data_IF_622354014513
#
_entry.id   IF_622354014513
#
_cell.length_a   1.000
_cell.length_b   1.000
_cell.length_c   1.000
_cell.angle_alpha   90.00
_cell.angle_beta   90.00
_cell.angle_gamma   90.00
#
_symmetry.space_group_name_H-M   'P 1'
#
loop_
_entity.id
_entity.type
_entity.pdbx_description
1 polymer ?
#
# COMPACT_ATOMS: atom_id res chain seq x y z
N UNK A 1 15.65 6.52 -12.74
CA UNK A 1 14.64 6.62 -11.25
C UNK A 1 13.56 5.92 -11.52
N UNK A 2 13.14 5.29 -10.90
CA UNK A 2 11.46 4.88 -10.54
C UNK A 2 10.82 5.99 -10.14
N UNK A 3 9.79 6.09 -10.80
CA UNK A 3 8.94 6.72 -10.08
C UNK A 3 8.29 6.55 -8.42
N UNK A 4 8.51 5.39 -8.05
CA UNK A 4 8.39 4.71 -6.50
C UNK A 4 9.87 5.54 -5.81
N UNK A 5 11.00 5.93 -6.40
CA UNK A 5 12.25 5.97 -5.77
C UNK A 5 11.99 8.10 -5.57
N UNK A 6 11.56 8.46 -6.47
CA UNK A 6 11.19 9.71 -6.07
C UNK A 6 10.33 10.03 -4.89
N UNK A 7 8.80 9.23 -4.85
CA UNK A 7 7.92 9.14 -3.55
C UNK A 7 9.05 8.74 -2.49
N UNK A 8 9.72 8.01 -2.21
CA UNK A 8 10.41 7.89 -0.75
C UNK A 8 11.34 8.91 -0.89
N UNK A 9 12.08 9.45 -1.79
CA UNK A 9 12.85 10.70 -1.83
C UNK A 9 12.37 12.44 -0.91
N UNK A 10 10.72 12.47 -1.47
CA UNK A 10 9.91 13.03 -1.09
C UNK A 10 9.29 13.11 0.84
N UNK A 11 9.28 11.97 0.94
CA UNK A 11 9.20 11.56 2.30
C UNK A 11 10.09 11.62 3.14
N UNK A 12 11.77 11.71 2.99
CA UNK A 12 12.84 12.15 3.40
C UNK A 12 12.66 13.52 3.64
N UNK A 13 12.47 14.19 2.34
CA UNK A 13 12.82 15.48 2.50
C UNK A 13 11.37 16.17 3.08
N UNK A 14 10.56 15.53 3.53
CA UNK A 14 8.73 16.45 4.57
C UNK A 14 9.23 16.29 5.75
N UNK A 15 9.92 14.74 5.99
CA UNK A 15 9.86 14.10 7.71
C UNK A 15 11.30 13.70 8.15
N UNK A 16 11.96 14.20 6.85
CA UNK A 16 13.38 13.63 7.61
C UNK A 16 13.92 14.90 8.42
N UNK A 17 15.00 14.69 9.19
CA UNK A 17 15.39 15.47 10.50
C UNK A 17 15.79 17.20 9.98
N UNK A 18 16.23 17.34 8.84
CA UNK A 18 16.30 18.78 8.25
C UNK A 18 14.79 19.01 7.52
N UNK A 19 14.08 18.26 7.03
CA UNK A 19 12.91 18.52 6.53
C UNK A 19 11.49 19.68 6.93
N UNK A 20 10.48 19.87 6.29
CA UNK A 20 9.58 20.83 6.58
C UNK A 20 8.98 20.73 8.09
N UNK A 21 8.66 19.11 8.45
CA UNK A 21 7.77 18.38 9.69
C UNK A 21 8.91 17.90 10.55
N UNK A 22 10.42 17.71 10.32
CA UNK A 22 11.54 17.60 10.71
C UNK A 22 11.80 17.89 12.03
N UNK A 23 11.63 19.26 12.76
CA UNK A 23 11.81 19.92 14.50
C UNK A 23 10.51 19.82 14.84
N UNK A 24 9.43 19.74 14.50
CA UNK A 24 8.23 19.57 15.25
C UNK A 24 8.20 18.04 15.70
N UNK A 25 8.94 16.90 14.82
CA UNK A 25 8.70 15.97 14.88
C UNK A 25 9.66 15.22 15.73
N UNK A 26 10.84 15.74 15.96
CA UNK A 26 12.13 15.98 16.66
C UNK A 26 11.52 16.66 18.21
N UNK A 27 10.74 17.19 18.08
CA UNK A 27 10.05 17.93 19.93
C UNK A 27 9.22 16.83 20.49
N UNK A 28 8.68 15.77 19.74
CA UNK A 28 7.84 14.94 20.10
C UNK A 28 8.00 13.81 20.28
N UNK A 29 10.04 13.91 19.96
CA UNK A 29 10.77 12.08 19.91
C UNK A 29 9.61 11.26 18.79
N UNK A 30 8.60 11.65 17.47
CA UNK A 30 8.22 11.06 16.64
C UNK A 30 9.23 10.33 15.88
N UNK A 31 10.04 9.89 15.50
CA UNK A 31 10.64 9.25 14.40
C UNK A 31 9.88 8.35 13.21
N UNK A 32 10.06 8.95 12.43
CA UNK A 32 9.06 8.35 10.83
C UNK A 32 10.06 7.86 9.86
N UNK A 33 11.00 8.66 9.49
CA UNK A 33 11.98 8.01 8.93
C UNK A 33 13.02 7.31 9.12
N UNK A 34 13.72 6.13 8.92
CA UNK A 34 13.96 4.62 9.21
C UNK A 34 13.31 4.24 10.20
N UNK A 35 11.81 4.38 10.82
CA UNK A 35 11.01 3.48 11.28
C UNK A 35 9.57 3.09 10.71
N UNK A 36 9.41 2.20 11.62
CA UNK A 36 8.18 1.59 10.83
C UNK A 36 6.60 2.00 10.62
N UNK A 37 6.71 3.38 11.08
CA UNK A 37 5.72 4.65 10.46
C UNK A 37 6.29 5.07 9.10
N UNK A 38 7.49 5.40 8.65
CA UNK A 38 7.60 5.40 7.48
C UNK A 38 7.54 4.57 6.69
N UNK A 39 7.28 2.98 6.67
CA UNK A 39 7.49 2.51 5.42
C UNK A 39 6.09 2.42 5.51
N UNK A 40 4.83 2.41 6.36
CA UNK A 40 3.30 1.93 6.14
C UNK A 40 3.31 3.33 5.27
N UNK A 41 3.27 4.26 5.87
CA UNK A 41 2.90 6.08 5.15
C UNK A 41 3.22 5.73 3.78
N UNK A 42 4.75 5.61 3.49
CA UNK A 42 5.06 5.37 2.04
C UNK A 42 4.44 4.24 1.46
N UNK A 43 4.46 3.02 1.40
CA UNK A 43 3.60 1.99 1.08
C UNK A 43 2.28 2.47 0.57
N UNK A 44 1.59 3.00 2.04
CA UNK A 44 0.16 3.17 1.63
C UNK A 44 0.03 4.05 0.51
N UNK A 45 1.01 5.50 0.30
CA UNK A 45 1.18 6.57 -0.58
C UNK A 45 1.04 5.48 -1.73
N UNK A 46 1.91 4.99 -2.31
CA UNK A 46 2.38 4.66 -3.50
C UNK A 46 1.04 3.63 -3.71
N UNK A 47 0.56 2.64 -2.72
CA UNK A 47 -0.38 1.93 -3.70
C UNK A 47 -2.02 2.29 -3.57
N UNK A 48 -2.41 3.55 -2.71
CA UNK A 48 -3.30 4.18 -2.91
C UNK A 48 -3.96 4.49 -3.81
N UNK A 49 -3.00 5.19 -5.02
CA UNK A 49 -3.67 5.36 -6.95
C UNK A 49 -3.99 4.06 -7.27
N UNK A 50 -3.82 2.91 -7.19
CA UNK A 50 -4.06 1.44 -7.09
C UNK A 50 -5.70 1.33 -7.09
N UNK A 51 -5.78 1.20 -5.70
CA UNK A 51 -7.51 1.40 -5.50
C UNK A 51 -8.29 2.07 -5.84
N UNK A 52 -7.48 3.48 -6.06
CA UNK A 52 -8.39 4.68 -6.50
C UNK A 52 -9.07 4.20 -8.13
N UNK A 53 -7.78 3.49 -8.78
CA UNK A 53 -8.00 3.38 -10.17
C UNK A 53 -9.18 2.33 -10.33
N UNK A 54 -8.70 1.18 -9.40
CA UNK A 54 -10.13 -0.06 -9.39
C UNK A 54 -11.16 0.85 -9.05
N UNK A 55 -11.60 1.02 -8.13
CA UNK A 55 -12.67 1.51 -7.35
C UNK A 55 -13.74 2.84 -8.17
N UNK A 56 -12.91 3.64 -8.84
CA UNK A 56 -13.60 4.45 -9.41
C UNK A 56 -14.44 4.13 -10.96
N UNK A 57 -13.89 3.14 -11.77
CA UNK A 57 -14.59 2.46 -12.50
C UNK A 57 -15.77 1.56 -12.14
N UNK A 58 -15.25 0.98 -11.22
CA UNK A 58 -16.85 0.45 -10.79
C UNK A 58 -17.68 1.02 -10.27
N UNK A 59 -17.63 1.83 -9.09
CA UNK A 59 -18.65 2.97 -9.32
C UNK A 59 -19.39 3.60 -10.84
N UNK A 60 -18.47 4.46 -11.51
CA UNK A 60 -19.22 4.48 -12.47
C UNK A 60 -19.74 3.42 -12.93
N UNK A 61 -19.62 2.27 -13.19
CA UNK A 61 -21.03 1.63 -13.95
C UNK A 61 -22.06 1.10 -12.89
N UNK A 62 -21.67 1.40 -11.55
CA UNK A 62 -22.71 0.69 -10.92
C UNK A 62 -23.58 1.97 -10.85
N UNK A 63 -23.31 3.41 -11.17
CA UNK A 63 -24.44 4.83 -11.39
C UNK A 63 -24.37 4.92 -10.41
N UNK A 64 -25.59 6.02 -9.97
CA UNK A 64 -25.61 6.75 -8.54
C UNK A 64 -27.43 6.61 -8.33
N UNK A 65 -28.02 5.94 -9.08
CA UNK A 65 -29.70 5.67 -8.81
C UNK A 65 -29.99 5.38 -7.58
N UNK A 66 -28.98 4.27 -6.43
CA UNK A 66 -29.59 3.92 -5.27
C UNK A 66 -29.18 4.88 -4.70
N UNK A 67 -28.11 5.66 -4.62
CA UNK A 67 -27.56 6.69 -3.97
C UNK A 67 -28.82 8.14 -4.03
N UNK A 68 -29.20 8.45 -5.01
CA UNK A 68 -30.16 9.02 -4.93
C UNK A 68 -31.64 8.94 -4.59
N UNK A 69 -31.79 7.32 -4.56
CA UNK A 69 -33.21 6.41 -4.12
C UNK A 69 -33.04 6.52 -2.71
N UNK A 70 -32.17 6.40 -1.52
CA UNK A 70 -31.63 6.35 -0.76
C UNK A 70 -31.60 8.14 -0.01
N UNK A 71 -31.38 9.47 -0.44
CA UNK A 71 -31.58 10.88 -0.52
C UNK A 71 -33.20 10.84 -0.79
N UNK A 72 -33.32 10.61 -1.08
CA UNK A 72 -34.95 10.88 -1.61
C UNK A 72 -36.35 10.36 -0.49
N UNK A 73 -35.55 9.10 -0.27
CA UNK A 73 -36.63 8.79 1.19
C UNK A 73 -35.71 9.29 2.37
N UNK A 74 -34.87 10.17 2.28
CA UNK A 74 -34.64 11.02 3.16
C UNK A 74 -33.42 10.55 4.38
N UNK A 75 -32.31 9.79 4.11
CA UNK A 75 -31.10 9.42 4.35
C UNK A 75 -30.25 10.39 4.27
N UNK A 76 -29.79 10.92 5.55
CA UNK A 76 -28.48 11.89 5.33
C UNK A 76 -27.42 10.79 4.65
N UNK A 77 -26.10 11.83 4.05
CA UNK A 77 -25.07 10.79 2.92
C UNK A 77 -24.19 10.65 3.75
N UNK A 78 -23.57 10.48 5.32
CA UNK A 78 -23.44 9.22 5.93
C UNK A 78 -23.88 8.28 6.17
N UNK A 79 -25.05 8.33 6.25
CA UNK A 79 -26.30 7.21 5.89
C UNK A 79 -26.37 6.46 4.64
N UNK A 80 -26.43 7.12 3.98
CA UNK A 80 -26.38 6.35 1.83
C UNK A 80 -25.02 5.91 2.00
N UNK A 81 -24.23 6.24 2.33
CA UNK A 81 -22.64 5.87 2.26
C UNK A 81 -22.39 4.35 3.42
N UNK A 82 -22.29 4.68 4.34
CA UNK A 82 -22.62 2.85 5.25
C UNK A 82 -23.64 1.88 4.86
N UNK A 83 -24.57 2.12 4.48
CA UNK A 83 -26.34 1.62 3.81
C UNK A 83 -26.20 1.04 2.34
N UNK A 84 -25.91 2.26 1.81
CA UNK A 84 -25.86 1.75 0.01
C UNK A 84 -24.43 1.73 -0.26
N UNK A 85 -23.75 2.94 -0.58
CA UNK A 85 -22.43 2.79 -1.67
C UNK A 85 -21.81 1.30 -0.43
N UNK A 86 -21.09 1.62 0.64
CA UNK A 86 -20.10 0.62 0.76
C UNK A 86 -20.47 -0.84 0.89
N UNK A 87 -21.52 -1.51 0.96
CA UNK A 87 -22.03 -2.45 0.82
C UNK A 87 -22.66 -2.84 -1.03
N UNK A 88 -22.85 -1.90 -1.89
CA UNK A 88 -23.06 -1.92 -3.35
C UNK A 88 -21.28 -2.68 -3.66
N UNK A 89 -20.12 -1.59 -3.34
CA UNK A 89 -18.83 -1.60 -3.74
C UNK A 89 -17.87 -2.50 -2.74
N UNK A 90 -18.52 -3.40 -1.73
CA UNK A 90 -18.06 -4.58 -0.90
C UNK A 90 -16.71 -5.05 -1.78
N UNK A 91 -17.05 -5.62 -2.78
CA UNK A 91 -16.47 -6.64 -3.73
C UNK A 91 -15.27 -5.73 -4.13
N UNK A 92 -15.68 -4.75 -4.71
CA UNK A 92 -14.36 -4.01 -5.22
C UNK A 92 -13.33 -3.29 -4.62
N UNK A 93 -13.90 -3.07 -3.45
CA UNK A 93 -12.79 -2.56 -1.73
C UNK A 93 -11.96 -3.86 -1.22
N UNK A 94 -12.70 -5.38 -1.90
CA UNK A 94 -11.87 -6.72 -1.03
C UNK A 94 -10.75 -6.55 -2.63
N UNK A 95 -11.23 -6.36 -3.15
CA UNK A 95 -10.07 -6.79 -4.93
C UNK A 95 -8.95 -5.82 -4.50
N UNK A 96 -9.90 -4.31 -4.46
CA UNK A 96 -8.75 -2.98 -4.58
C UNK A 96 -7.73 -3.24 -3.22
N UNK A 97 -7.90 -4.19 -2.04
CA UNK A 97 -7.41 -4.68 -1.36
C UNK A 97 -6.29 -5.45 -1.47
N UNK A 98 -6.59 -6.51 -2.15
CA UNK A 98 -5.65 -7.70 -2.56
C UNK A 98 -4.78 -7.18 -3.70
N UNK A 99 -5.29 -6.07 -4.39
CA UNK A 99 -4.11 -5.62 -5.70
C UNK A 99 -2.99 -4.80 -5.06
N UNK A 100 -3.34 -4.00 -3.42
CA UNK A 100 -2.76 -3.32 -3.07
C UNK A 100 -2.05 -4.53 -1.98
N UNK A 101 -2.37 -4.89 -1.75
CA UNK A 101 -1.04 -5.81 -0.82
C UNK A 101 -0.23 -6.93 -1.49
N UNK A 102 -0.67 -7.55 -2.76
CA UNK A 102 0.02 -7.89 -3.73
C UNK A 102 1.13 -6.95 -4.35
N UNK A 103 1.05 -5.55 -4.73
CA UNK A 103 1.59 -4.58 -4.93
C UNK A 103 2.64 -4.29 -4.08
N UNK A 104 2.13 -3.77 -2.65
CA UNK A 104 3.00 -3.78 -1.46
C UNK A 104 3.86 -4.68 -0.98
N UNK A 105 3.89 -5.91 -1.17
CA UNK A 105 4.73 -6.75 -1.06
C UNK A 105 5.79 -6.85 -1.84
N UNK A 106 5.59 -6.51 -3.41
CA UNK A 106 6.97 -6.34 -4.20
C UNK A 106 7.00 -4.35 -4.33
N UNK A 107 6.89 -3.49 -3.07
CA UNK A 107 7.84 -2.14 -3.04
C UNK A 107 8.23 -2.48 -2.23
N UNK A 108 9.94 -1.84 -3.65
CA UNK A 108 11.26 -1.84 -3.32
C UNK A 108 11.86 -0.48 -2.84
N UNK A 109 11.71 0.48 -4.09
CA UNK A 109 12.03 1.30 -4.44
C UNK A 109 12.05 2.47 -3.18
N UNK A 110 10.69 2.65 -3.04
CA UNK A 110 10.23 3.85 -2.35
C UNK A 110 10.86 3.77 -0.73
N UNK A 111 10.62 1.99 -0.67
CA UNK A 111 11.03 1.57 0.86
C UNK A 111 12.28 1.63 1.10
N UNK A 112 13.31 1.20 0.26
CA UNK A 112 14.50 1.33 -0.06
C UNK A 112 14.98 2.65 0.66
N UNK A 113 14.16 3.85 -0.10
CA UNK A 113 15.09 4.89 0.66
C UNK A 113 14.40 5.46 2.50
N UNK A 114 13.11 4.80 2.32
CA UNK A 114 13.02 5.46 3.69
C UNK A 114 13.02 4.60 4.97
N UNK A 115 13.19 2.99 4.70
CA UNK A 115 13.42 2.23 5.49
C UNK A 115 15.00 2.08 6.38
N UNK A 116 15.66 2.94 5.75
CA UNK A 116 17.20 2.74 5.67
C UNK A 116 17.75 1.32 6.23
N UNK A 117 17.81 0.07 5.73
CA UNK A 117 17.95 -1.36 5.91
C UNK A 117 18.37 -1.88 7.55
N UNK A 118 17.48 -0.90 8.36
CA UNK A 118 18.01 -1.54 9.80
C UNK A 118 17.59 -2.86 9.93
N UNK A 119 18.15 -3.91 10.20
CA UNK A 119 18.31 -5.76 10.70
C UNK A 119 17.05 -5.07 11.52
N UNK A 120 16.55 -5.86 11.66
CA UNK A 120 15.09 -6.52 13.02
C UNK A 120 14.17 -5.63 13.17
N UNK A 121 14.29 -4.16 12.47
CA UNK A 121 13.15 -3.22 12.26
C UNK A 121 12.87 -2.76 11.10
N UNK A 122 13.76 -2.60 10.36
CA UNK A 122 12.79 -2.08 9.11
C UNK A 122 13.01 -2.54 7.94
N UNK A 123 13.76 -3.60 7.75
CA UNK A 123 13.75 -4.37 6.73
C UNK A 123 13.03 -5.18 6.33
N UNK A 124 12.67 -4.96 5.44
CA UNK A 124 11.28 -5.62 4.38
C UNK A 124 12.05 -7.14 3.20
N UNK A 125 11.20 -7.98 3.60
CA UNK A 125 11.62 -9.21 2.33
C UNK A 125 12.63 -8.85 1.14
N UNK A 126 12.11 -7.60 0.11
CA UNK A 126 12.63 -7.16 -0.59
C UNK A 126 13.80 -6.99 -0.82
N UNK A 127 14.08 -6.09 0.41
CA UNK A 127 15.57 -5.08 1.32
C UNK A 127 16.11 -6.13 1.53
N UNK A 128 15.99 -7.30 2.06
CA UNK A 128 16.41 -8.38 2.76
C UNK A 128 17.24 -9.26 1.38
N UNK A 129 16.70 -9.71 0.53
CA UNK A 129 16.93 -9.92 -0.90
C UNK A 129 18.43 -9.38 -1.54
N UNK A 130 18.17 -8.13 -1.76
CA UNK A 130 19.27 -7.37 -1.86
C UNK A 130 20.54 -7.25 -1.17
N UNK A 131 20.11 -7.45 0.22
CA UNK A 131 21.19 -7.58 1.43
C UNK A 131 21.95 -9.05 1.30
N UNK A 132 21.25 -9.62 0.73
CA UNK A 132 21.85 -10.97 0.72
C UNK A 132 22.66 -11.13 -0.41
N UNK A 133 22.14 -10.53 -1.05
CA UNK A 133 22.62 -10.64 -3.12
C UNK A 133 24.20 -10.36 -2.82
N UNK A 134 24.01 -8.89 -2.42
CA UNK A 134 25.38 -8.05 -2.11
C UNK A 134 26.49 -8.54 -1.13
N UNK A 135 25.86 -9.41 -0.05
CA UNK A 135 26.82 -10.42 0.81
C UNK A 135 27.76 -10.85 0.32
N UNK A 136 27.38 -11.35 -1.23
CA UNK A 136 27.58 -12.73 -1.89
C UNK A 136 27.02 -13.75 -1.09
N UNK A 137 25.71 -13.85 -0.71
CA UNK A 137 25.69 -15.25 -0.16
C UNK A 137 23.91 -15.47 -0.67
N UNK A 138 24.34 -16.04 -2.41
CA UNK A 138 23.04 -16.57 -3.73
C UNK A 138 22.59 -17.31 -2.79
N UNK A 139 22.89 -18.54 -2.64
CA UNK A 139 21.67 -19.33 -1.85
C UNK A 139 20.52 -18.71 -0.79
N UNK A 140 21.16 -17.77 -0.19
CA UNK A 140 20.14 -17.33 0.84
C UNK A 140 19.42 -16.15 0.27
N UNK A 141 19.49 -15.30 -0.57
CA UNK A 141 18.61 -14.67 -1.42
C UNK A 141 17.80 -15.00 -2.57
N UNK A 142 18.15 -16.41 -3.53
CA UNK A 142 17.32 -17.29 -3.97
C UNK A 142 16.18 -17.57 -3.24
N UNK A 143 16.66 -18.24 -1.84
CA UNK A 143 15.78 -18.85 -0.85
C UNK A 143 14.52 -17.53 -0.45
N UNK A 144 15.28 -16.68 -0.15
CA UNK A 144 13.89 -14.90 0.24
C UNK A 144 13.35 -15.02 -1.11
N UNK A 145 13.50 -14.51 -2.16
CA UNK A 145 13.18 -14.56 -3.52
C UNK A 145 11.89 -15.75 -3.41
N UNK A 146 12.51 -17.04 -3.60
CA UNK A 146 11.53 -17.99 -3.79
C UNK A 146 10.26 -17.86 -2.85
N UNK A 147 10.58 -17.46 -1.74
CA UNK A 147 9.69 -17.05 -0.35
C UNK A 147 8.64 -15.97 -1.08
N UNK A 148 9.13 -14.86 -1.18
CA UNK A 148 8.17 -13.88 -2.01
C UNK A 148 7.88 -14.43 -3.20
N UNK A 149 8.04 -14.78 -4.34
CA UNK A 149 7.24 -15.58 -5.15
C UNK A 149 6.02 -16.52 -4.99
N UNK A 150 6.21 -17.39 -4.00
CA UNK A 150 5.44 -17.93 -3.25
C UNK A 150 4.30 -16.81 -2.93
N UNK A 151 4.42 -15.97 -1.84
CA UNK A 151 3.39 -14.85 -1.66
C UNK A 151 2.93 -14.38 -2.76
N UNK A 152 3.75 -14.10 -3.36
CA UNK A 152 2.77 -13.49 -4.89
C UNK A 152 1.97 -14.49 -5.81
N UNK A 153 2.61 -15.61 -6.10
CA UNK A 153 1.58 -16.69 -6.54
C UNK A 153 0.16 -16.49 -5.36
N UNK A 154 0.19 -17.08 -4.40
CA UNK A 154 -0.90 -17.01 -3.90
C UNK A 154 -1.52 -15.96 -3.65
N UNK A 155 -1.50 -15.12 -3.29
CA UNK A 155 -2.19 -13.64 -3.96
C UNK A 155 -2.87 -13.38 -5.12
N UNK A 156 -2.57 -13.99 -6.08
CA UNK A 156 -2.71 -14.12 -7.47
C UNK A 156 -3.95 -15.00 -7.85
N UNK A 157 -3.54 -16.43 -6.92
CA UNK A 157 -4.63 -17.46 -6.61
C UNK A 157 -6.15 -16.71 -6.28
N UNK A 158 -5.24 -16.41 -5.08
CA UNK A 158 -6.48 -15.67 -4.34
C UNK A 158 -7.98 -14.70 -5.09
N UNK A 159 -6.75 -13.70 -5.66
CA UNK A 159 -7.21 -12.60 -6.69
C UNK A 159 -8.75 -13.62 -7.65
N UNK A 160 -7.53 -14.57 -8.35
CA UNK A 160 -8.52 -15.44 -9.32
C UNK A 160 -9.73 -15.77 -8.93
N UNK A 161 -9.36 -16.68 -7.66
CA UNK A 161 -10.83 -17.48 -7.13
C UNK A 161 -11.78 -16.24 -6.50
N UNK A 162 -11.28 -15.08 -6.20
CA UNK A 162 -12.69 -13.99 -6.24
C UNK A 162 -12.97 -13.36 -7.18
N UNK A 163 -12.43 -13.05 -8.33
CA UNK A 163 -13.10 -12.66 -9.74
C UNK A 163 -14.01 -13.91 -10.25
N UNK A 164 -13.78 -15.48 -9.92
CA UNK A 164 -14.52 -16.55 -10.17
C UNK A 164 -15.81 -16.26 -9.37
N UNK A 165 -15.86 -15.98 -7.75
CA UNK A 165 -17.11 -16.01 -7.29
C UNK A 165 -17.87 -14.80 -7.39
N UNK A 166 -17.76 -13.61 -8.31
CA UNK A 166 -18.37 -12.50 -8.78
C UNK A 166 -19.29 -12.31 -10.04
#
# INVERSE_FOLDING_TARGET
MCSSDLAGLVFVVLFGAQGWFGPWLQDHDIRIIFAFPGIVLVTTFVTFPFVARELIPLMQTQGSDPEQAALTLGASGWQTFWHVTLPSIKWGVLYGVILCNARAMGEFGAVSVVSGNVRGSTNTLPLQVEVLYHSYNAPAAFTAAGVLTILALITLVLKAFLERCR
#
